data_IF_100005324928
#
_entry.id   IF_100005324928
#
_cell.length_a   1.000
_cell.length_b   1.000
_cell.length_c   1.000
_cell.angle_alpha   90.00
_cell.angle_beta   90.00
_cell.angle_gamma   90.00
#
_symmetry.space_group_name_H-M   'P 1'
#
loop_
_entity.id
_entity.type
_entity.pdbx_description
1 polymer ?
#
# COMPACT_ATOMS: atom_id res chain seq x y z
N UNK A 1 21.78 -0.24 -16.36
CA UNK A 1 22.70 -1.66 -16.03
C UNK A 1 21.69 -2.08 -14.50
N UNK A 2 21.14 -1.43 -13.65
CA UNK A 2 20.30 -1.79 -12.45
C UNK A 2 19.35 -2.65 -13.37
N UNK A 3 18.04 -1.88 -13.84
CA UNK A 3 17.02 -2.55 -14.50
C UNK A 3 17.62 -3.73 -15.59
N UNK A 4 18.24 -3.82 -16.41
CA UNK A 4 19.23 -4.83 -17.02
C UNK A 4 19.58 -6.07 -15.87
N UNK A 5 19.75 -5.93 -15.03
CA UNK A 5 20.74 -6.91 -14.30
C UNK A 5 19.66 -7.66 -13.29
N UNK A 6 18.24 -6.55 -13.03
CA UNK A 6 16.91 -7.33 -12.70
C UNK A 6 16.10 -8.55 -13.29
N UNK A 7 15.91 -7.48 -15.00
CA UNK A 7 15.32 -8.37 -16.18
C UNK A 7 13.70 -8.47 -15.34
N UNK A 8 13.42 -9.46 -15.42
CA UNK A 8 11.56 -9.74 -15.12
C UNK A 8 11.51 -10.01 -13.68
N UNK A 9 12.58 -10.38 -12.97
CA UNK A 9 12.33 -10.75 -11.46
C UNK A 9 11.92 -9.60 -10.48
N UNK A 10 11.09 -10.28 -9.89
CA UNK A 10 10.39 -9.11 -8.40
C UNK A 10 11.50 -8.37 -7.98
N UNK A 11 11.74 -7.24 -7.45
CA UNK A 11 12.09 -6.75 -6.35
C UNK A 11 11.72 -6.96 -4.86
N UNK A 12 12.38 -7.37 -4.15
CA UNK A 12 11.88 -7.88 -2.52
C UNK A 12 12.87 -7.04 -1.51
N UNK A 13 11.97 -6.15 -0.56
CA UNK A 13 12.82 -5.52 0.09
C UNK A 13 11.87 -5.39 1.25
N UNK A 14 13.18 -5.17 2.30
CA UNK A 14 11.77 -4.57 3.85
C UNK A 14 11.35 -3.34 4.11
N UNK A 15 10.34 -3.03 4.13
CA UNK A 15 9.29 -1.73 3.58
C UNK A 15 9.56 -1.17 1.94
N UNK A 16 9.18 -2.27 1.36
CA UNK A 16 9.74 -1.59 -0.37
C UNK A 16 9.49 -0.62 -0.50
N UNK A 17 8.77 0.17 -0.30
CA UNK A 17 8.71 1.47 -0.35
C UNK A 17 9.10 2.57 -0.97
N UNK A 18 10.19 2.71 0.21
CA UNK A 18 11.31 3.19 0.52
C UNK A 18 12.60 2.86 -0.37
N UNK A 19 13.15 1.64 -0.52
CA UNK A 19 13.70 1.33 -1.72
C UNK A 19 13.79 1.59 -3.14
N UNK A 20 12.17 1.69 -3.48
CA UNK A 20 11.75 1.34 -4.59
C UNK A 20 11.69 2.81 -5.24
N UNK A 21 11.18 3.91 -4.64
CA UNK A 21 11.41 5.09 -4.68
C UNK A 21 12.34 5.74 -4.85
N UNK A 22 13.54 5.38 -4.41
CA UNK A 22 15.23 5.51 -4.99
C UNK A 22 15.17 5.31 -6.44
N UNK A 23 14.85 4.14 -6.72
CA UNK A 23 14.81 3.23 -7.94
C UNK A 23 14.32 4.20 -8.94
N UNK A 24 13.03 4.26 -8.45
CA UNK A 24 12.19 5.12 -9.29
C UNK A 24 12.45 6.39 -9.59
N UNK A 25 13.09 6.97 -8.59
CA UNK A 25 13.36 8.50 -8.44
C UNK A 25 14.56 8.80 -9.84
N UNK A 26 15.83 7.81 -9.60
CA UNK A 26 16.52 7.63 -10.73
C UNK A 26 16.64 7.24 -12.34
N UNK A 27 15.66 6.96 -12.69
CA UNK A 27 14.66 6.35 -13.39
C UNK A 27 13.75 7.51 -13.92
N UNK A 28 13.06 8.71 -13.49
CA UNK A 28 13.12 9.67 -14.08
C UNK A 28 14.04 10.73 -14.18
N UNK A 29 14.89 10.76 -14.05
CA UNK A 29 16.54 11.49 -13.91
C UNK A 29 17.25 10.76 -15.33
N UNK A 30 17.20 9.73 -15.68
CA UNK A 30 17.60 9.56 -16.94
C UNK A 30 16.30 8.94 -18.33
N UNK A 31 14.99 9.60 -17.57
CA UNK A 31 13.53 9.37 -18.87
C UNK A 31 13.64 7.91 -18.96
N UNK A 32 14.13 6.98 -17.77
CA UNK A 32 13.35 5.45 -17.72
C UNK A 32 11.94 5.37 -17.24
N UNK A 33 10.95 4.79 -18.04
CA UNK A 33 9.56 4.19 -17.13
C UNK A 33 10.17 2.49 -16.62
N UNK A 34 10.44 2.97 -15.33
CA UNK A 34 10.51 1.57 -14.47
C UNK A 34 9.08 0.58 -14.75
N UNK A 35 9.57 -0.67 -15.17
CA UNK A 35 8.53 -1.85 -15.36
C UNK A 35 9.13 -2.95 -14.28
N UNK A 36 8.97 -3.37 -12.95
CA UNK A 36 8.87 -4.19 -12.26
C UNK A 36 8.15 -4.42 -11.31
N UNK A 37 8.07 -6.00 -10.44
CA UNK A 37 6.88 -5.61 -9.48
C UNK A 37 8.14 -5.91 -8.09
N UNK A 38 7.54 -5.37 -7.25
CA UNK A 38 7.80 -5.40 -5.71
C UNK A 38 7.27 -5.94 -5.03
N UNK A 39 7.91 -6.49 -3.82
CA UNK A 39 7.43 -7.54 -2.72
C UNK A 39 7.86 -6.74 -1.39
N UNK A 40 6.83 -6.56 -0.54
CA UNK A 40 7.27 -5.57 0.33
C UNK A 40 7.14 -7.07 1.49
N UNK A 41 8.31 -7.03 2.24
CA UNK A 41 8.13 -8.19 3.80
C UNK A 41 7.56 -7.62 4.74
N UNK A 42 7.64 -6.14 5.21
CA UNK A 42 7.18 -5.96 5.74
C UNK A 42 4.95 -6.28 5.96
N UNK A 43 4.67 -6.39 4.72
CA UNK A 43 3.47 -6.21 4.23
C UNK A 43 3.43 -7.73 4.24
N UNK A 44 3.94 -8.94 4.18
CA UNK A 44 3.96 -10.20 4.56
C UNK A 44 4.23 -10.48 5.70
N UNK A 45 4.78 -9.72 6.86
CA UNK A 45 5.22 -10.49 7.86
C UNK A 45 3.69 -9.71 9.01
N UNK A 46 2.90 -8.73 8.40
CA UNK A 46 1.88 -8.40 8.67
C UNK A 46 0.70 -9.55 9.32
N UNK A 47 0.83 -10.33 8.33
CA UNK A 47 -0.30 -10.88 7.63
C UNK A 47 0.25 -12.44 8.08
N UNK A 48 1.43 -13.04 8.11
CA UNK A 48 2.27 -13.82 8.10
C UNK A 48 2.49 -14.47 10.00
N UNK A 49 2.85 -12.99 10.85
CA UNK A 49 3.42 -12.71 12.30
C UNK A 49 2.76 -12.10 12.71
N UNK A 50 1.31 -11.93 12.83
CA UNK A 50 0.29 -10.53 13.33
C UNK A 50 0.10 -10.61 14.59
N UNK A 51 0.79 -11.54 15.53
CA UNK A 51 1.67 -11.56 16.56
C UNK A 51 2.25 -10.58 17.16
N UNK A 52 3.48 -10.04 16.23
CA UNK A 52 4.04 -9.06 16.29
C UNK A 52 3.72 -7.43 16.83
N UNK A 53 3.84 -6.93 17.50
CA UNK A 53 4.20 -5.66 17.93
C UNK A 53 4.72 -4.76 16.76
N UNK A 54 6.10 -5.21 16.48
CA UNK A 54 6.30 -4.10 15.41
C UNK A 54 6.90 -5.35 14.58
N UNK A 55 7.46 -4.34 13.11
CA UNK A 55 7.65 -5.02 12.13
C UNK A 55 9.27 -4.61 11.59
N UNK A 56 9.98 -4.25 12.32
CA UNK A 56 11.33 -3.91 12.14
C UNK A 56 12.45 -4.89 11.76
N UNK A 57 13.30 -4.91 10.53
CA UNK A 57 14.05 -6.12 10.10
C UNK A 57 14.12 -6.59 10.99
N UNK A 58 14.92 -6.18 12.17
CA UNK A 58 15.65 -6.97 13.10
C UNK A 58 14.52 -7.65 14.36
N UNK A 59 13.27 -7.17 14.37
CA UNK A 59 12.16 -8.33 15.08
C UNK A 59 11.76 -8.74 14.45
N UNK A 60 11.56 -9.22 12.73
CA UNK A 60 10.73 -9.92 11.93
C UNK A 60 12.33 -11.57 12.14
N UNK A 61 13.62 -11.08 11.75
CA UNK A 61 14.77 -11.60 11.60
C UNK A 61 14.84 -12.80 12.91
N UNK A 62 14.64 -11.65 14.39
CA UNK A 62 14.77 -12.74 15.44
C UNK A 62 13.10 -13.42 15.86
N UNK A 63 12.34 -13.08 15.30
CA UNK A 63 10.50 -13.83 14.95
C UNK A 63 11.08 -15.19 14.56
N UNK A 64 11.90 -15.25 13.61
CA UNK A 64 12.06 -16.61 12.27
C UNK A 64 13.60 -16.89 12.69
N UNK A 65 14.12 -16.67 13.98
CA UNK A 65 15.71 -17.13 14.07
C UNK A 65 16.77 -17.49 12.78
N UNK A 66 16.66 -16.10 12.84
CA UNK A 66 17.43 -15.22 11.47
C UNK A 66 18.47 -14.30 12.05
N UNK A 67 20.09 -14.83 11.81
CA UNK A 67 20.72 -13.97 12.48
C UNK A 67 21.05 -12.76 11.85
N UNK A 68 21.53 -11.59 12.68
CA UNK A 68 21.45 -10.56 11.88
C UNK A 68 22.88 -9.80 12.77
N UNK A 69 23.89 -10.35 12.40
CA UNK A 69 25.10 -9.41 13.14
C UNK A 69 25.62 -8.00 12.96
N UNK A 70 25.58 -7.56 11.69
CA UNK A 70 25.54 -6.04 11.58
C UNK A 70 24.89 -5.30 10.61
N UNK A 71 23.74 -5.21 11.47
CA UNK A 71 22.83 -4.16 11.66
C UNK A 71 23.06 -2.73 10.91
N UNK A 72 22.66 -2.50 9.94
CA UNK A 72 22.72 -1.30 8.85
C UNK A 72 23.88 -1.54 8.30
N UNK A 73 24.50 -2.44 7.70
CA UNK A 73 25.27 -2.94 6.87
C UNK A 73 24.00 -3.18 5.47
N UNK A 74 23.95 -2.00 4.61
CA UNK A 74 23.04 -2.63 3.40
C UNK A 74 22.93 -4.21 2.74
N UNK A 75 24.10 -4.77 2.76
CA UNK A 75 24.65 -6.65 2.37
C UNK A 75 23.97 -7.14 3.37
N UNK A 76 24.14 -7.05 4.42
CA UNK A 76 23.57 -8.17 6.05
C UNK A 76 22.52 -7.88 5.99
N UNK A 77 21.76 -6.67 5.64
CA UNK A 77 20.03 -6.48 5.49
C UNK A 77 19.44 -6.98 4.23
N UNK A 78 20.02 -6.75 3.51
CA UNK A 78 19.30 -7.57 2.22
C UNK A 78 19.71 -9.19 2.28
N UNK A 79 20.47 -9.87 2.87
CA UNK A 79 20.87 -11.03 3.25
C UNK A 79 19.82 -11.34 4.14
N UNK A 80 19.64 -11.13 5.56
CA UNK A 80 18.55 -11.14 6.31
C UNK A 80 17.03 -10.87 5.63
N UNK A 81 16.86 -10.05 5.03
CA UNK A 81 15.52 -9.58 4.30
C UNK A 81 15.21 -10.88 3.12
N UNK A 82 16.79 -11.53 2.29
CA UNK A 82 16.33 -12.48 1.66
C UNK A 82 15.71 -14.02 2.44
N UNK A 83 16.27 -13.89 3.70
CA UNK A 83 16.11 -15.05 4.42
C UNK A 83 14.71 -15.12 5.00
N UNK A 84 14.60 -13.50 5.37
CA UNK A 84 13.23 -13.91 5.79
C UNK A 84 11.92 -14.19 4.32
N UNK A 85 12.49 -13.52 3.39
CA UNK A 85 11.44 -14.08 2.60
C UNK A 85 11.36 -15.80 1.97
N UNK A 86 12.42 -16.42 1.93
CA UNK A 86 12.43 -17.66 1.90
C UNK A 86 11.86 -18.27 2.67
N UNK A 87 11.70 -17.74 4.28
CA UNK A 87 10.48 -18.52 5.38
C UNK A 87 9.37 -18.16 5.00
N UNK A 88 9.02 -16.78 4.37
CA UNK A 88 7.58 -16.61 3.99
C UNK A 88 7.15 -16.95 3.16
N UNK A 89 7.92 -17.37 1.99
CA UNK A 89 7.66 -18.56 0.98
C UNK A 89 7.41 -19.93 1.34
N UNK A 90 7.91 -20.28 2.37
CA UNK A 90 7.78 -21.58 2.46
C UNK A 90 6.22 -21.94 3.40
N UNK A 91 6.22 -20.56 4.86
CA UNK A 91 4.76 -20.71 5.13
C UNK A 91 3.94 -20.51 4.64
N UNK A 92 3.75 -19.83 3.34
CA UNK A 92 3.07 -19.53 2.08
C UNK A 92 2.47 -20.70 1.52
N UNK A 93 3.64 -21.57 1.12
CA UNK A 93 3.26 -22.88 0.46
C UNK A 93 2.45 -23.86 1.41
N UNK A 94 3.18 -24.02 2.90
CA UNK A 94 2.33 -24.82 3.46
C UNK A 94 0.63 -24.26 3.93
N UNK A 95 0.16 -23.00 3.40
CA UNK A 95 -0.86 -22.61 3.13
C UNK A 95 -1.84 -22.78 1.94
N UNK A 96 -0.95 -23.56 0.59
CA UNK A 96 -1.34 -23.91 -0.38
C UNK A 96 -1.55 -22.51 -1.41
N UNK A 97 -0.32 -21.40 -0.94
CA UNK A 97 -0.30 -20.01 -1.80
C UNK A 97 0.94 -20.19 -2.52
N UNK A 98 1.16 -20.54 -4.12
CA UNK A 98 2.03 -20.83 -4.74
C UNK A 98 2.24 -19.25 -5.71
N UNK A 99 1.58 -18.21 -6.06
CA UNK A 99 1.68 -17.11 -6.88
C UNK A 99 1.16 -16.04 -6.09
N UNK A 100 1.54 -14.85 -6.46
CA UNK A 100 1.09 -13.21 -6.37
C UNK A 100 -0.25 -13.05 -6.25
N UNK A 101 -0.64 -13.49 -6.91
CA UNK A 101 -2.42 -13.35 -6.69
C UNK A 101 -3.00 -13.89 -5.63
N UNK A 102 -2.34 -14.60 -5.76
CA UNK A 102 -3.06 -15.94 -4.53
C UNK A 102 -2.79 -15.23 -2.89
N UNK A 103 -1.47 -14.56 -2.47
CA UNK A 103 -1.12 -13.69 -1.62
C UNK A 103 -1.51 -12.56 -1.53
N UNK A 104 -2.11 -11.88 -2.53
CA UNK A 104 -2.94 -10.78 -2.55
C UNK A 104 -4.32 -11.14 -1.73
N UNK A 105 -5.00 -11.98 -2.31
CA UNK A 105 -6.29 -12.11 -2.25
C UNK A 105 -6.36 -12.99 -0.62
N UNK A 106 -4.93 -13.61 -0.34
CA UNK A 106 -4.31 -14.18 1.11
C UNK A 106 -4.34 -12.75 2.28
N UNK A 107 -4.09 -11.77 1.95
CA UNK A 107 -3.88 -10.67 2.59
C UNK A 107 -4.95 -9.75 2.39
N UNK A 108 -5.76 -9.30 1.40
CA UNK A 108 -7.17 -8.98 1.55
C UNK A 108 -8.41 -9.94 2.65
N UNK A 109 -8.26 -10.79 2.72
CA UNK A 109 -9.36 -11.81 3.40
C UNK A 109 -8.80 -11.31 4.70
N UNK A 110 -7.16 -11.12 5.64
CA UNK A 110 -6.97 -11.24 6.53
C UNK A 110 -7.27 -9.93 7.32
N UNK A 111 -8.44 -9.58 7.93
CA UNK A 111 -9.17 -8.57 8.83
C UNK A 111 -7.99 -8.21 9.56
N UNK A 112 -7.13 -8.43 10.46
CA UNK A 112 -6.09 -7.95 11.10
C UNK A 112 -4.85 -7.00 10.49
N UNK A 113 -4.33 -8.13 9.12
CA UNK A 113 -3.73 -7.74 7.96
C UNK A 113 -4.33 -5.72 7.54
N UNK A 114 -5.78 -6.22 7.40
CA UNK A 114 -5.90 -4.88 6.63
C UNK A 114 -5.69 -3.45 7.79
N UNK A 115 -6.60 -4.24 9.10
CA UNK A 115 -6.41 -3.22 10.13
C UNK A 115 -4.90 -2.33 10.15
N UNK A 116 -3.81 -2.86 9.87
CA UNK A 116 -2.42 -2.52 9.89
C UNK A 116 -1.67 -1.77 8.70
N UNK A 117 -2.56 -1.65 7.38
CA UNK A 117 -2.13 -0.59 6.40
C UNK A 117 -2.98 0.65 7.07
N UNK A 118 -2.30 1.17 5.74
CA UNK A 118 -2.47 2.62 6.17
C UNK A 118 -3.86 3.09 5.18
N UNK A 119 -4.26 3.59 5.40
CA UNK A 119 -5.64 4.32 5.20
C UNK A 119 -5.92 5.71 4.66
N UNK A 120 -7.02 5.49 3.79
CA UNK A 120 -6.96 7.17 2.64
C UNK A 120 -8.61 7.50 3.08
N UNK A 121 -8.65 8.36 2.90
CA UNK A 121 -10.09 9.34 2.65
C UNK A 121 -10.74 8.91 1.41
N UNK A 122 -11.79 8.60 1.72
CA UNK A 122 -13.30 8.08 0.14
C UNK A 122 -14.16 8.66 0.27
N UNK A 123 -14.82 9.13 -0.62
CA UNK A 123 -16.88 10.00 -0.69
C UNK A 123 -17.10 8.60 -1.43
N UNK A 124 -18.43 8.27 -0.78
CA UNK A 124 -18.80 7.36 -1.14
C UNK A 124 -20.43 7.31 -1.49
N UNK A 125 -21.50 7.79 -2.32
CA UNK A 125 -22.39 8.39 -2.30
C UNK A 125 -23.49 7.33 -2.95
N UNK A 126 -24.78 6.85 -2.64
CA UNK A 126 -25.58 6.05 -3.67
C UNK A 126 -26.41 6.70 -3.93
N UNK A 127 -26.56 6.11 -5.25
CA UNK A 127 -26.79 6.68 -6.31
C UNK A 127 -28.70 5.83 -6.47
N UNK A 128 -29.14 4.74 -5.76
CA UNK A 128 -30.08 3.88 -6.12
C UNK A 128 -30.49 3.13 -4.21
N UNK A 129 -31.58 2.66 -4.37
CA UNK A 129 -31.95 1.73 -3.30
C UNK A 129 -30.83 0.20 -3.12
N UNK A 130 -30.04 0.13 -4.37
CA UNK A 130 -29.26 -0.70 -3.71
C UNK A 130 -27.93 -0.91 -3.64
N UNK A 131 -27.45 0.59 -4.08
CA UNK A 131 -26.48 1.13 -3.42
C UNK A 131 -26.83 1.45 -1.95
N UNK A 132 -27.95 2.19 -1.40
CA UNK A 132 -28.07 2.43 0.10
C UNK A 132 -28.17 1.29 0.89
N UNK A 133 -28.30 -0.11 0.18
CA UNK A 133 -28.00 -1.02 0.76
C UNK A 133 -26.76 -1.70 0.94
N UNK A 134 -26.15 -1.49 0.16
CA UNK A 134 -24.29 -1.77 -0.17
C UNK A 134 -23.54 -0.57 0.78
N UNK A 135 -24.05 0.62 0.85
CA UNK A 135 -23.31 1.56 1.69
C UNK A 135 -23.28 1.33 2.96
N UNK A 136 -24.75 0.62 3.83
CA UNK A 136 -24.78 0.73 4.81
C UNK A 136 -23.83 -0.92 4.91
N UNK A 137 -23.75 -1.79 3.74
CA UNK A 137 -23.08 -3.05 4.15
C UNK A 137 -21.47 -2.39 4.54
N UNK A 138 -21.11 -1.88 3.95
CA UNK A 138 -19.86 -1.14 3.90
C UNK A 138 -19.43 -0.84 4.97
N UNK A 139 -20.52 0.42 5.55
CA UNK A 139 -20.17 0.88 6.78
C UNK A 139 -20.14 -0.03 8.26
N UNK A 140 -21.32 -1.20 8.11
CA UNK A 140 -21.36 -1.83 8.88
C UNK A 140 -19.95 -2.92 9.22
N UNK A 141 -19.06 -3.28 8.35
CA UNK A 141 -17.61 -4.02 7.82
C UNK A 141 -17.14 -3.30 8.14
N UNK A 142 -17.36 -1.72 8.41
CA UNK A 142 -15.82 -0.99 8.25
C UNK A 142 -16.03 -0.74 10.05
N UNK A 143 -17.15 -1.19 10.74
CA UNK A 143 -16.92 -1.00 11.99
C UNK A 143 -16.67 -2.50 12.75
N UNK A 144 -17.66 -3.29 12.43
CA UNK A 144 -17.59 -4.72 12.89
C UNK A 144 -16.34 -5.31 12.73
N UNK A 145 -15.89 -5.17 11.67
CA UNK A 145 -14.78 -6.04 10.80
C UNK A 145 -13.28 -5.42 11.01
N UNK A 146 -13.48 -3.95 10.58
CA UNK A 146 -12.33 -3.79 10.00
C UNK A 146 -11.66 -2.24 10.57
N UNK A 147 -12.48 -2.13 11.90
CA UNK A 147 -12.01 -1.06 12.76
C UNK A 147 -11.07 -1.04 13.17
N UNK A 148 -10.19 -0.15 13.27
CA UNK A 148 -8.75 0.50 13.83
C UNK A 148 -8.63 1.96 13.81
N UNK A 149 -8.94 2.27 14.81
CA UNK A 149 -8.82 3.61 15.52
C UNK A 149 -9.88 4.64 14.57
N UNK A 150 -10.47 4.10 13.67
CA UNK A 150 -10.99 4.49 12.54
C UNK A 150 -11.47 3.64 11.79
N UNK A 151 -13.02 3.95 10.77
CA UNK A 151 -13.99 2.65 9.98
C UNK A 151 -12.84 2.48 8.81
N UNK A 152 -12.61 1.31 8.31
CA UNK A 152 -11.72 1.15 7.00
C UNK A 152 -12.42 0.23 6.28
N UNK A 153 -12.48 0.58 5.24
CA UNK A 153 -13.18 -0.43 4.04
C UNK A 153 -11.96 -0.61 3.15
N UNK A 154 -11.50 -1.81 3.06
CA UNK A 154 -10.85 -2.72 2.02
C UNK A 154 -11.13 -2.45 0.86
N UNK A 155 -10.12 -1.83 -0.24
CA UNK A 155 -10.69 -1.76 -1.96
C UNK A 155 -11.50 -2.71 -2.37
N UNK A 156 -10.92 -3.87 -1.71
CA UNK A 156 -11.92 -5.64 -2.49
C UNK A 156 -12.95 -5.55 -2.16
N UNK A 157 -13.53 -5.14 -0.96
CA UNK A 157 -14.84 -4.98 -0.53
C UNK A 157 -15.98 -3.97 -0.72
N UNK A 158 -14.91 -2.60 -1.20
CA UNK A 158 -15.61 -1.40 -1.92
C UNK A 158 -16.11 -2.30 -2.99
N UNK A 159 -15.20 -2.60 -3.74
CA UNK A 159 -15.05 -3.39 -5.47
C UNK A 159 -16.38 -4.23 -5.68
N UNK A 160 -16.88 -5.13 -4.62
CA UNK A 160 -18.05 -6.13 -4.50
C UNK A 160 -18.78 -5.42 -4.19
N UNK A 161 -19.10 -4.31 -3.58
CA UNK A 161 -20.53 -3.50 -2.60
C UNK A 161 -20.25 -2.14 -3.51
N UNK A 162 -19.89 -2.43 -4.85
CA UNK A 162 -19.77 -1.04 -5.99
C UNK A 162 -20.65 -0.65 -6.46
N UNK A 163 -22.06 -1.99 -6.50
CA UNK A 163 -23.68 -1.56 -7.38
C UNK A 163 -24.12 -0.71 -6.70
N UNK A 164 -24.79 0.39 -7.70
CA UNK A 164 -25.52 1.40 -7.51
C UNK A 164 -24.74 2.88 -6.33
N UNK A 165 -23.36 2.52 -6.29
CA UNK A 165 -22.31 3.46 -5.54
C UNK A 165 -21.43 4.62 -6.63
N UNK A 166 -21.47 5.76 -6.94
CA UNK A 166 -20.50 6.55 -6.55
C UNK A 166 -19.39 6.65 -5.90
N UNK A 167 -17.98 6.24 -6.13
CA UNK A 167 -16.90 6.55 -5.09
C UNK A 167 -15.88 7.86 -5.68
N UNK A 168 -15.30 8.71 -4.85
CA UNK A 168 -14.83 10.28 -4.90
C UNK A 168 -13.31 9.65 -4.59
N UNK A 169 -12.55 11.05 -5.05
CA UNK A 169 -11.28 10.63 -4.75
C UNK A 169 -10.94 11.55 -3.17
N UNK A 170 -12.15 11.88 -2.47
CA UNK A 170 -11.73 12.38 -1.88
C UNK A 170 -10.81 13.94 -1.39
N UNK A 171 -10.15 14.30 -0.43
CA UNK A 171 -9.28 15.56 -0.05
C UNK A 171 -8.09 14.96 -0.21
N UNK A 172 -7.67 15.85 0.65
CA UNK A 172 -6.19 16.01 0.55
C UNK A 172 -5.23 14.28 1.57
N UNK A 173 -6.36 14.19 2.20
CA UNK A 173 -5.95 13.01 2.90
C UNK A 173 -6.85 11.64 1.98
N UNK A 174 -7.15 11.97 0.76
CA UNK A 174 -7.30 10.85 0.15
C UNK A 174 -6.06 9.76 -1.06
N UNK A 175 -6.11 9.16 -1.52
CA UNK A 175 -5.22 8.37 -1.69
C UNK A 175 -4.65 8.61 -2.87
N UNK A 176 -5.73 9.47 -3.57
CA UNK A 176 -4.79 9.57 -5.23
C UNK A 176 -3.84 11.12 -4.75
N UNK A 177 -4.59 11.91 -3.78
CA UNK A 177 -3.68 13.50 -3.64
C UNK A 177 -2.13 13.28 -3.17
N UNK A 178 -2.48 11.98 -2.43
CA UNK A 178 -1.62 11.38 -1.31
C UNK A 178 -0.32 11.00 -2.31
N UNK A 179 -0.98 10.26 -3.55
CA UNK A 179 0.41 9.65 -4.54
C UNK A 179 0.84 10.83 -5.24
N UNK A 180 0.31 11.64 -5.68
CA UNK A 180 0.68 13.05 -6.02
C UNK A 180 1.75 13.48 -5.22
N UNK A 181 1.44 13.93 -4.18
CA UNK A 181 2.12 14.84 -3.14
C UNK A 181 3.69 13.34 -3.02
N UNK A 182 3.81 12.29 -3.49
CA UNK A 182 4.73 11.48 -3.05
C UNK A 182 5.76 11.48 -4.85
N UNK A 183 5.03 12.17 -5.36
CA UNK A 183 5.48 12.21 -6.70
C UNK A 183 5.55 10.70 -7.13
N UNK A 184 4.04 9.86 -7.14
CA UNK A 184 4.69 7.94 -7.86
C UNK A 184 4.32 8.61 -9.20
N UNK A 185 4.92 7.41 -9.63
CA UNK A 185 5.01 7.16 -11.61
C UNK A 185 3.58 7.76 -12.01
N UNK A 186 3.53 8.24 -13.09
CA UNK A 186 2.39 8.53 -13.84
C UNK A 186 1.15 7.13 -14.40
N UNK A 187 1.74 5.89 -14.18
CA UNK A 187 1.35 4.89 -14.56
C UNK A 187 0.31 4.47 -13.28
N UNK A 188 0.68 4.70 -11.70
CA UNK A 188 0.47 4.65 -11.04
C UNK A 188 -0.46 5.55 -10.51
N UNK A 189 -0.60 6.56 -10.43
CA UNK A 189 -1.60 7.95 -10.45
C UNK A 189 -2.61 7.35 -11.70
N UNK A 190 -2.26 7.07 -12.59
CA UNK A 190 -3.57 6.75 -13.99
C UNK A 190 -4.52 5.50 -13.20
N UNK A 191 -3.89 4.09 -12.95
CA UNK A 191 -4.10 3.13 -12.07
C UNK A 191 -4.96 3.58 -10.68
N UNK A 192 -4.72 4.47 -10.24
CA UNK A 192 -5.40 4.85 -9.16
C UNK A 192 -7.06 5.87 -9.56
N UNK A 193 -6.89 6.87 -10.51
CA UNK A 193 -7.66 7.60 -11.20
C UNK A 193 -8.73 6.31 -11.57
N UNK A 194 -8.61 5.24 -12.30
CA UNK A 194 -9.33 4.46 -12.70
C UNK A 194 -9.75 4.03 -11.66
N UNK A 195 -9.91 4.00 -10.40
CA UNK A 195 -10.69 3.44 -9.27
C UNK A 195 -11.52 4.07 -8.82
N UNK A 196 -11.78 5.49 -9.40
CA UNK A 196 -12.92 6.59 -9.09
C UNK A 196 -13.66 6.44 -10.16
N UNK A 197 -15.27 7.15 -9.65
CA UNK A 197 -15.86 6.97 -10.77
C UNK A 197 -15.86 8.87 -11.23
N UNK A 198 -15.27 10.08 -9.85
CA UNK A 198 -15.09 11.06 -10.08
C UNK A 198 -13.98 11.86 -9.48
N UNK A 199 -13.35 12.45 -9.50
CA UNK A 199 -12.22 13.44 -8.81
C UNK A 199 -12.81 14.87 -8.14
N UNK A 200 -12.21 14.94 -7.11
CA UNK A 200 -12.54 16.42 -6.09
C UNK A 200 -11.04 17.18 -6.16
N UNK A 201 -11.73 18.03 -6.81
CA UNK A 201 -10.51 19.63 -6.57
C UNK A 201 -10.81 20.72 -5.56
N UNK A 202 -10.27 20.87 -4.64
CA UNK A 202 -10.19 21.08 -3.52
C UNK A 202 -10.15 22.90 -3.74
N UNK A 203 -11.12 24.04 -3.23
CA UNK A 203 -10.22 25.13 -3.31
C UNK A 203 -8.75 25.37 -2.82
N UNK A 204 -8.02 26.35 -3.32
CA UNK A 204 -6.58 26.49 -2.69
C UNK A 204 -5.94 26.75 -0.69
N UNK A 205 -7.44 27.51 -0.76
CA UNK A 205 -7.58 27.96 0.77
C UNK A 205 -8.00 27.00 1.61
N UNK A 206 -8.29 25.52 1.23
CA UNK A 206 -8.79 23.93 2.33
C UNK A 206 -7.22 23.61 2.26
N UNK A 207 -6.24 23.71 1.74
CA UNK A 207 -4.75 22.88 1.55
C UNK A 207 -3.94 23.75 2.11
N UNK A 208 -3.99 25.16 1.96
CA UNK A 208 -3.31 26.47 2.59
C UNK A 208 -2.42 26.23 4.11
N UNK A 209 -2.94 25.07 4.68
CA UNK A 209 -2.06 24.33 5.98
C UNK A 209 -1.04 23.52 5.25
N UNK A 210 -0.82 22.77 4.31
CA UNK A 210 0.52 22.41 3.85
C UNK A 210 1.65 23.03 3.45
N UNK A 211 1.19 24.20 3.19
CA UNK A 211 2.71 25.65 2.67
C UNK A 211 3.05 25.52 4.60
N UNK A 212 2.08 26.09 5.33
CA UNK A 212 2.49 26.57 6.40
C UNK A 212 3.18 24.87 7.16
N UNK A 213 2.72 23.43 6.98
CA UNK A 213 3.65 22.60 7.23
C UNK A 213 4.93 22.09 6.51
N UNK A 214 5.28 22.62 5.57
CA UNK A 214 6.41 22.65 4.35
C UNK A 214 5.53 21.22 3.57
N UNK A 215 4.52 20.53 3.73
CA UNK A 215 4.05 19.72 3.05
C UNK A 215 4.29 20.14 1.05
N UNK A 216 4.24 21.76 1.00
CA UNK A 216 4.82 21.75 -0.36
C UNK A 216 5.25 23.33 -0.39
N UNK A 217 6.07 23.89 -1.40
CA UNK A 217 6.73 24.94 -1.27
C UNK A 217 6.34 26.10 -1.78
N UNK A 218 5.06 25.82 -2.68
CA UNK A 218 4.16 27.17 -3.28
C UNK A 218 2.42 27.03 -3.42
N UNK A 219 1.96 28.11 -3.54
CA UNK A 219 0.96 27.99 -3.67
C UNK A 219 0.12 27.28 -5.06
N UNK A 220 1.35 27.53 -6.25
CA UNK A 220 1.57 26.61 -7.63
C UNK A 220 1.71 24.85 -6.90
N UNK A 221 1.78 24.97 -6.30
CA UNK A 221 2.05 23.10 -6.33
C UNK A 221 0.99 22.27 -5.89
N UNK A 222 0.23 23.55 -5.02
CA UNK A 222 -1.47 23.00 -4.39
C UNK A 222 -2.56 22.95 -5.87
#
# INVERSE_FOLDING_TARGET
>A
QFLQFIGDAALVAHNASFDVSFIEQNCRYQDIQPDFTSVDTVSMARILLPTLSKYKLNVVANALHISLENHHRAVDDAGATAEIFVKFVEMLKDRGIYDLAKLNQFGENNADAVRKLPSYHVIILALNEVGRVNLYTLISMSHLKYYARRPRIPKSELSKYREGLLVGSACEAGELFQAILRDEPESEIARLVEFYDYLEIQPLCNNAFMLRNGDVQSEEEL
#
